data_IF_488350978368
#
_entry.id   IF_488350978368
#
_cell.length_a   1.000
_cell.length_b   1.000
_cell.length_c   1.000
_cell.angle_alpha   90.00
_cell.angle_beta   90.00
_cell.angle_gamma   90.00
#
_symmetry.space_group_name_H-M   'P 1'
#
loop_
_entity.id
_entity.type
_entity.pdbx_description
1 polymer ?
#
# COMPACT_ATOMS: atom_id res chain seq x y z
N UNK A 1 -20.60 -17.00 74.24
CA UNK A 1 -20.24 -18.50 74.32
C UNK A 1 -18.94 -18.96 73.75
N UNK A 2 -18.11 -18.90 74.19
CA UNK A 2 -16.65 -19.96 74.36
C UNK A 2 -16.41 -20.52 72.46
N UNK A 3 -15.42 -21.06 72.77
CA UNK A 3 -13.70 -20.77 73.25
C UNK A 3 -12.93 -20.91 72.12
N UNK A 4 -11.69 -20.27 72.02
CA UNK A 4 -10.38 -20.66 71.78
C UNK A 4 -9.65 -21.90 72.71
N UNK A 5 -8.37 -22.25 72.65
CA UNK A 5 -7.81 -22.32 71.54
C UNK A 5 -7.30 -23.79 71.10
N UNK A 6 -5.19 -23.74 71.08
CA UNK A 6 -4.61 -23.27 70.94
C UNK A 6 -3.24 -24.28 69.67
N UNK A 7 -2.20 -23.12 69.95
CA UNK A 7 -1.16 -23.43 68.68
C UNK A 7 -0.23 -24.68 69.36
N UNK A 8 0.53 -25.22 68.35
CA UNK A 8 2.27 -25.70 68.65
C UNK A 8 3.02 -25.37 67.17
N UNK A 9 4.00 -24.48 67.10
CA UNK A 9 5.33 -24.46 66.60
C UNK A 9 6.22 -25.55 67.68
N UNK A 10 7.28 -26.30 67.43
CA UNK A 10 8.32 -25.18 66.40
C UNK A 10 9.75 -26.18 65.95
N UNK A 11 10.22 -25.51 65.23
CA UNK A 11 11.92 -26.04 64.77
C UNK A 11 12.10 -26.44 64.08
N UNK A 12 13.16 -25.21 63.40
CA UNK A 12 15.12 -24.92 63.55
C UNK A 12 15.52 -25.67 62.15
N UNK A 13 16.44 -25.61 61.45
CA UNK A 13 17.39 -24.70 61.41
C UNK A 13 18.00 -25.32 59.72
N UNK A 14 18.67 -24.02 59.26
CA UNK A 14 20.38 -24.40 58.93
C UNK A 14 20.43 -23.74 57.47
N UNK A 15 21.00 -22.38 57.38
CA UNK A 15 21.90 -21.58 56.38
C UNK A 15 22.17 -22.06 55.04
N UNK A 16 22.14 -21.36 54.31
CA UNK A 16 23.48 -20.46 53.57
C UNK A 16 23.16 -20.56 52.19
N UNK A 17 23.67 -19.67 51.21
CA UNK A 17 23.42 -18.46 51.14
C UNK A 17 23.33 -18.50 49.68
N UNK A 18 22.68 -16.66 49.50
CA UNK A 18 22.50 -16.16 48.35
C UNK A 18 23.26 -16.52 46.86
N UNK A 19 23.12 -16.75 45.70
CA UNK A 19 23.95 -16.25 44.49
C UNK A 19 22.74 -15.87 43.65
N UNK A 20 22.67 -13.92 44.24
CA UNK A 20 22.00 -13.48 42.99
C UNK A 20 22.58 -13.74 41.65
N UNK A 21 22.01 -14.35 40.87
CA UNK A 21 22.43 -14.34 39.19
C UNK A 21 21.65 -13.16 38.94
N UNK A 22 21.85 -12.11 38.55
CA UNK A 22 21.51 -11.38 37.55
C UNK A 22 21.42 -12.10 36.03
N UNK A 23 20.41 -12.19 35.60
CA UNK A 23 20.03 -12.45 34.00
C UNK A 23 19.68 -10.92 33.58
N UNK A 24 20.90 -10.87 32.86
CA UNK A 24 20.89 -9.74 31.75
C UNK A 24 20.20 -10.27 30.30
N UNK A 25 19.00 -9.80 30.32
CA UNK A 25 18.20 -10.00 28.91
C UNK A 25 18.82 -9.37 28.13
N UNK A 26 19.69 -9.71 26.98
CA UNK A 26 20.17 -9.39 26.00
C UNK A 26 19.15 -9.53 24.68
N UNK A 27 18.43 -8.43 24.60
CA UNK A 27 17.10 -8.71 23.57
C UNK A 27 18.00 -8.67 22.39
N UNK A 28 18.60 -10.00 21.28
CA UNK A 28 18.91 -10.76 20.42
C UNK A 28 17.47 -10.34 19.41
N UNK A 29 17.64 -9.08 18.74
CA UNK A 29 16.85 -8.74 17.50
C UNK A 29 16.80 -9.92 16.37
N UNK A 30 16.39 -10.42 16.06
CA UNK A 30 16.51 -11.73 14.71
C UNK A 30 16.45 -10.91 13.66
N UNK A 31 18.55 -10.81 13.23
CA UNK A 31 19.00 -10.55 11.91
C UNK A 31 18.14 -11.53 11.21
N UNK A 32 17.03 -11.60 10.28
CA UNK A 32 16.30 -11.99 8.97
C UNK A 32 18.07 -12.27 8.20
N UNK A 33 18.53 -13.51 8.55
CA UNK A 33 19.71 -13.80 7.42
C UNK A 33 18.26 -14.39 6.48
N UNK A 34 18.25 -13.90 5.54
CA UNK A 34 17.49 -14.50 4.08
C UNK A 34 18.43 -15.47 3.12
N UNK A 35 18.05 -16.92 3.96
CA UNK A 35 19.00 -17.80 3.48
C UNK A 35 18.21 -18.01 2.07
N UNK A 36 18.25 -17.26 0.70
CA UNK A 36 18.36 -17.98 -0.86
C UNK A 36 18.50 -19.07 -1.19
N UNK A 37 17.56 -20.14 -0.87
CA UNK A 37 17.40 -21.39 -1.72
C UNK A 37 18.28 -21.10 -3.34
N UNK A 38 19.14 -21.58 -2.94
CA UNK A 38 19.53 -21.46 -4.80
C UNK A 38 18.41 -22.56 -5.85
N UNK A 39 18.02 -21.67 -6.61
CA UNK A 39 17.03 -22.55 -7.67
C UNK A 39 18.11 -21.45 -8.84
N UNK A 40 18.40 -21.97 -9.74
CA UNK A 40 19.05 -21.59 -10.87
C UNK A 40 18.79 -20.21 -11.99
N UNK A 41 19.54 -19.86 -12.58
CA UNK A 41 20.01 -19.19 -13.64
C UNK A 41 18.93 -17.79 -13.95
N UNK A 42 18.92 -16.76 -13.40
CA UNK A 42 19.04 -15.49 -13.85
C UNK A 42 18.87 -14.27 -12.62
N UNK A 43 19.83 -14.98 -11.86
CA UNK A 43 20.08 -13.81 -10.39
C UNK A 43 21.30 -12.93 -10.67
N UNK A 44 21.32 -12.05 -10.90
CA UNK A 44 21.82 -10.92 -10.78
C UNK A 44 23.04 -11.20 -9.34
N UNK A 45 24.36 -10.23 -9.95
CA UNK A 45 25.26 -10.40 -8.88
C UNK A 45 24.59 -9.00 -7.98
N UNK A 46 24.12 -9.67 -6.77
CA UNK A 46 23.48 -8.62 -5.10
C UNK A 46 24.49 -7.79 -5.16
N UNK A 47 24.61 -6.57 -4.79
CA UNK A 47 24.88 -5.64 -4.51
C UNK A 47 24.65 -5.26 -3.37
N UNK A 48 25.45 -5.39 -1.77
CA UNK A 48 25.59 -5.22 -0.67
C UNK A 48 26.08 -3.81 0.05
N UNK A 49 25.84 -3.30 1.14
CA UNK A 49 25.96 -2.61 1.86
C UNK A 49 26.83 -3.00 3.28
N UNK A 50 27.42 -2.18 3.76
CA UNK A 50 27.83 -2.58 5.37
C UNK A 50 27.37 -1.65 6.55
N UNK A 51 26.43 -0.36 5.67
CA UNK A 51 25.56 0.47 6.79
C UNK A 51 24.53 -0.19 7.66
N UNK A 52 24.42 -0.22 8.56
CA UNK A 52 23.35 -0.33 9.35
C UNK A 52 22.46 0.11 8.75
N UNK A 53 20.94 -0.73 8.80
CA UNK A 53 20.37 -0.46 8.46
C UNK A 53 19.14 0.49 9.85
N UNK A 54 18.87 1.60 9.22
CA UNK A 54 18.37 2.47 10.71
C UNK A 54 16.57 2.58 10.78
N UNK A 55 15.97 1.82 12.05
CA UNK A 55 14.52 2.01 12.00
C UNK A 55 14.06 3.48 12.29
N UNK A 56 13.35 4.28 11.77
CA UNK A 56 12.43 5.88 11.88
C UNK A 56 10.94 4.99 12.47
N UNK A 57 11.19 5.50 13.53
CA UNK A 57 8.87 5.75 14.04
C UNK A 57 8.93 6.96 12.92
N UNK A 58 7.57 6.89 12.75
CA UNK A 58 6.42 7.91 12.67
C UNK A 58 6.83 9.02 13.17
N UNK A 59 6.07 9.09 15.15
CA UNK A 59 6.66 9.58 15.86
C UNK A 59 7.63 10.60 16.15
N UNK A 60 8.88 10.12 15.13
CA UNK A 60 10.14 10.70 15.38
C UNK A 60 10.15 11.90 14.54
N UNK A 61 9.70 11.84 13.40
CA UNK A 61 9.59 12.51 12.48
C UNK A 61 7.71 12.66 11.77
N UNK A 62 7.28 13.25 12.72
CA UNK A 62 5.57 13.03 12.07
C UNK A 62 5.25 14.54 11.62
N UNK A 63 6.01 15.51 11.69
CA UNK A 63 5.70 16.52 10.56
C UNK A 63 6.27 16.59 9.71
N UNK A 64 7.13 15.60 9.20
CA UNK A 64 7.68 15.04 7.52
C UNK A 64 7.14 14.37 7.56
N UNK A 65 6.66 13.31 8.25
CA UNK A 65 5.26 12.15 7.42
C UNK A 65 4.82 12.94 7.07
N UNK A 66 3.67 13.56 7.98
CA UNK A 66 2.46 14.35 7.12
C UNK A 66 2.89 15.51 5.78
N UNK A 67 3.89 15.75 5.91
CA UNK A 67 4.24 16.66 4.37
C UNK A 67 4.68 15.38 3.11
N UNK A 68 5.22 14.17 3.30
CA UNK A 68 5.26 12.96 2.51
C UNK A 68 3.85 12.23 2.69
N UNK A 69 3.46 12.32 3.27
CA UNK A 69 1.80 11.95 3.17
C UNK A 69 0.69 12.75 2.10
N UNK A 70 1.04 13.83 2.06
CA UNK A 70 0.40 15.07 1.53
C UNK A 70 0.82 15.14 0.04
N UNK A 71 2.14 14.87 0.09
CA UNK A 71 3.17 14.84 -1.62
C UNK A 71 2.34 13.49 -2.26
N UNK A 72 2.12 12.51 -1.06
CA UNK A 72 1.85 10.62 -1.82
C UNK A 72 0.38 11.23 -2.12
N UNK A 73 -0.87 11.89 -1.85
CA UNK A 73 -1.76 12.19 -2.07
C UNK A 73 -1.95 12.86 -3.26
N UNK A 74 -1.23 13.89 -3.28
CA UNK A 74 -0.89 14.34 -4.60
C UNK A 74 -0.47 13.86 -6.25
N UNK A 75 0.42 13.16 -5.39
CA UNK A 75 1.05 12.00 -6.75
C UNK A 75 -0.37 11.31 -6.91
N UNK A 76 -0.78 10.57 -6.20
CA UNK A 76 -2.15 9.61 -6.80
C UNK A 76 -3.11 10.96 -7.11
N UNK A 77 -3.10 11.64 -7.29
CA UNK A 77 -4.46 13.08 -7.33
C UNK A 77 -4.23 13.27 -9.02
N UNK A 78 -3.00 13.53 -9.00
CA UNK A 78 -2.23 13.61 -10.58
C UNK A 78 -2.43 12.89 -11.29
N UNK A 79 -1.67 11.20 -10.84
CA UNK A 79 -1.57 10.27 -11.64
C UNK A 79 -2.81 9.89 -11.80
N UNK A 80 -3.66 9.85 -11.41
CA UNK A 80 -5.30 9.46 -12.02
C UNK A 80 -5.96 10.19 -12.60
N UNK A 81 -5.73 11.41 -12.63
CA UNK A 81 -6.47 13.28 -12.84
C UNK A 81 -6.00 12.77 -15.02
N UNK A 82 -4.08 12.15 -14.88
CA UNK A 82 -3.73 11.71 -15.74
C UNK A 82 -4.67 11.14 -16.83
N UNK A 83 -4.49 9.59 -16.29
CA UNK A 83 -5.55 8.65 -17.14
C UNK A 83 -6.86 8.68 -17.39
N UNK A 84 -7.52 9.50 -16.36
CA UNK A 84 -9.29 10.16 -16.57
C UNK A 84 -9.37 11.20 -17.64
N UNK A 85 -8.00 11.69 -17.45
CA UNK A 85 -8.00 12.76 -18.84
C UNK A 85 -7.44 12.32 -20.17
N UNK A 86 -6.62 11.05 -20.53
CA UNK A 86 -6.60 10.37 -21.61
C UNK A 86 -7.51 9.27 -21.90
N UNK A 87 -8.47 8.56 -20.86
CA UNK A 87 -9.82 8.34 -21.39
C UNK A 87 -10.36 8.53 -20.34
N UNK A 88 -11.37 9.09 -19.81
CA UNK A 88 -12.56 9.72 -18.95
C UNK A 88 -13.44 8.26 -18.66
N UNK A 89 -13.75 7.12 -19.33
CA UNK A 89 -14.62 6.25 -19.80
C UNK A 89 -13.91 4.60 -18.90
N UNK A 90 -12.52 4.54 -18.91
CA UNK A 90 -11.76 3.58 -18.44
C UNK A 90 -11.59 3.64 -17.58
N UNK A 91 -11.62 2.35 -16.66
CA UNK A 91 -11.57 2.21 -15.71
C UNK A 91 -9.52 2.31 -15.25
N UNK A 92 -9.31 2.93 -14.16
CA UNK A 92 -7.60 3.37 -13.81
C UNK A 92 -7.81 3.50 -12.19
N UNK A 93 -6.22 2.77 -12.27
CA UNK A 93 -5.94 2.67 -11.06
C UNK A 93 -4.32 3.03 -10.74
N UNK A 94 -4.04 3.08 -9.86
CA UNK A 94 -2.58 3.72 -9.40
C UNK A 94 -2.04 3.59 -7.79
N UNK A 95 -1.05 3.53 -7.52
CA UNK A 95 -0.52 3.36 -6.22
C UNK A 95 0.56 4.39 -6.09
N UNK A 96 0.01 5.22 -5.50
CA UNK A 96 0.61 6.89 -4.92
C UNK A 96 1.95 6.30 -4.16
N UNK A 97 1.81 5.28 -3.27
CA UNK A 97 2.94 5.20 -2.38
C UNK A 97 3.96 4.49 -3.01
N UNK A 98 3.49 3.34 -3.93
CA UNK A 98 4.92 2.54 -4.43
C UNK A 98 6.03 3.17 -5.31
N UNK A 99 4.92 4.32 -5.92
CA UNK A 99 5.60 5.18 -6.95
C UNK A 99 6.51 6.13 -5.86
N UNK A 100 5.92 7.05 -4.91
CA UNK A 100 6.87 7.63 -4.36
C UNK A 100 8.17 6.87 -3.63
N UNK A 101 7.90 6.11 -2.76
CA UNK A 101 9.51 5.22 -2.50
C UNK A 101 10.02 4.77 -3.19
N UNK A 102 9.70 4.35 -5.08
CA UNK A 102 10.93 3.78 -6.33
C UNK A 102 11.26 5.39 -5.98
N UNK A 103 10.35 6.94 -6.41
CA UNK A 103 11.16 8.04 -6.38
C UNK A 103 11.98 8.38 -5.08
N UNK A 104 12.19 8.09 -4.58
CA UNK A 104 12.78 8.36 -3.20
C UNK A 104 13.70 7.17 -2.89
N UNK A 105 14.00 6.61 -3.70
CA UNK A 105 15.23 5.74 -3.73
C UNK A 105 16.03 6.14 -5.05
N UNK A 106 15.36 6.84 -5.84
CA UNK A 106 15.81 7.14 -7.16
C UNK A 106 16.72 8.53 -6.75
N UNK A 107 16.15 8.97 -6.20
CA UNK A 107 16.37 10.92 -5.29
C UNK A 107 17.77 10.81 -4.73
N UNK A 108 18.14 9.57 -3.88
CA UNK A 108 19.30 9.12 -3.41
C UNK A 108 20.44 9.32 -4.41
N UNK A 109 19.88 8.86 -5.40
CA UNK A 109 21.09 8.41 -7.22
C UNK A 109 21.23 9.86 -7.85
N UNK A 110 20.39 10.79 -7.59
CA UNK A 110 20.00 12.02 -8.22
C UNK A 110 21.35 13.34 -7.61
N UNK A 111 21.86 13.69 -8.78
CA UNK A 111 22.47 14.71 -9.13
C UNK A 111 21.65 16.44 -8.22
N UNK A 112 22.50 17.26 -7.46
CA UNK A 112 21.54 18.35 -6.80
C UNK A 112 20.73 19.18 -8.39
N UNK A 113 20.93 19.39 -9.34
CA UNK A 113 20.49 19.67 -10.51
C UNK A 113 18.98 18.67 -10.54
N UNK A 114 19.23 17.54 -10.89
CA UNK A 114 18.33 15.96 -10.66
C UNK A 114 17.36 16.34 -9.64
N UNK A 115 17.70 16.11 -8.33
CA UNK A 115 17.00 15.74 -6.91
C UNK A 115 16.36 16.75 -6.62
N UNK A 116 16.04 18.03 -7.47
CA UNK A 116 14.53 19.14 -7.24
C UNK A 116 13.32 18.62 -7.58
N UNK A 117 13.81 18.02 -8.66
CA UNK A 117 12.10 17.57 -9.45
C UNK A 117 11.67 16.28 -8.53
N UNK A 118 13.17 15.07 -8.00
CA UNK A 118 12.31 14.04 -6.74
C UNK A 118 11.84 15.14 -5.68
N UNK A 119 12.49 15.81 -5.11
CA UNK A 119 12.08 16.68 -3.26
C UNK A 119 10.81 17.20 -4.09
N UNK A 120 10.51 18.20 -4.84
CA UNK A 120 8.75 18.19 -5.27
C UNK A 120 8.03 17.24 -5.36
N UNK A 121 8.21 16.48 -5.79
CA UNK A 121 7.34 15.02 -6.00
C UNK A 121 7.24 14.13 -4.77
N UNK A 122 8.23 14.52 -3.41
CA UNK A 122 8.08 13.64 -2.49
C UNK A 122 8.06 14.73 -1.32
N UNK A 123 7.71 15.61 -1.75
CA UNK A 123 7.41 16.63 -0.95
C UNK A 123 8.67 17.56 0.28
N UNK A 124 9.69 16.56 0.23
CA UNK A 124 10.93 17.03 1.13
C UNK A 124 12.32 16.57 0.63
N UNK A 125 13.12 16.77 1.14
CA UNK A 125 14.79 16.98 0.59
C UNK A 125 15.77 16.28 1.55
N UNK A 126 16.49 15.40 1.00
CA UNK A 126 17.66 15.04 1.24
C UNK A 126 17.33 14.16 2.54
N UNK A 127 18.17 13.88 4.04
CA UNK A 127 17.87 13.17 4.99
C UNK A 127 16.24 12.96 5.78
N UNK A 128 15.79 14.54 5.26
CA UNK A 128 14.03 14.55 6.56
C UNK A 128 13.17 13.72 5.12
N UNK A 129 13.30 13.89 3.84
CA UNK A 129 13.01 12.50 2.92
C UNK A 129 13.11 11.70 3.05
N UNK A 130 14.23 11.00 3.34
CA UNK A 130 14.70 9.40 3.52
C UNK A 130 14.06 8.46 4.60
N UNK A 131 14.28 9.86 5.89
CA UNK A 131 13.75 9.70 7.16
C UNK A 131 12.26 9.37 7.45
N UNK A 132 11.70 10.18 6.80
CA UNK A 132 10.20 10.38 6.43
C UNK A 132 9.24 9.29 5.90
N UNK A 133 10.07 8.95 4.51
CA UNK A 133 9.49 7.80 3.60
C UNK A 133 10.09 6.31 4.27
N UNK A 134 11.31 6.61 4.98
CA UNK A 134 11.77 4.97 5.30
C UNK A 134 10.84 4.65 6.88
N UNK A 135 10.30 6.07 7.53
CA UNK A 135 9.31 5.49 8.72
C UNK A 135 7.89 5.63 8.74
N UNK A 136 7.23 5.85 7.01
CA UNK A 136 6.15 5.34 6.54
C UNK A 136 6.19 3.64 5.92
N UNK A 137 7.59 3.41 5.20
CA UNK A 137 7.80 1.94 4.94
C UNK A 137 8.01 0.82 5.93
N UNK A 138 8.65 1.58 7.13
CA UNK A 138 8.83 1.02 8.03
C UNK A 138 7.05 0.53 9.18
N UNK A 139 6.31 1.76 8.75
CA UNK A 139 5.18 1.38 9.39
C UNK A 139 4.16 0.51 8.93
N UNK A 140 4.25 0.21 7.73
CA UNK A 140 3.33 -0.92 6.89
C UNK A 140 4.45 -2.28 7.00
N UNK A 141 5.69 -2.42 7.34
CA UNK A 141 6.74 -3.70 7.71
C UNK A 141 6.15 -4.18 8.71
N UNK A 142 5.27 -4.01 9.79
CA UNK A 142 4.10 -4.48 11.03
C UNK A 142 3.32 -5.71 10.67
N UNK A 143 2.90 -5.24 9.11
CA UNK A 143 1.67 -6.34 8.51
C UNK A 143 2.55 -7.15 7.74
N UNK A 144 3.65 -7.04 7.42
CA UNK A 144 4.85 -7.91 6.48
C UNK A 144 4.28 -9.09 6.96
N UNK A 145 4.30 -10.39 5.88
CA UNK A 145 4.49 -11.87 5.78
C UNK A 145 4.93 -12.55 5.02
N UNK A 146 4.89 -13.83 5.18
CA UNK A 146 5.27 -14.89 3.95
C UNK A 146 4.79 -14.63 3.11
N UNK A 147 4.88 -14.67 1.93
CA UNK A 147 3.73 -15.00 0.68
C UNK A 147 4.04 -16.25 0.33
N UNK A 148 4.66 -17.42 0.55
CA UNK A 148 4.95 -18.50 0.16
C UNK A 148 3.69 -19.32 0.77
N UNK A 149 2.88 -20.01 -0.20
CA UNK A 149 1.23 -20.11 0.19
C UNK A 149 0.57 -19.43 0.50
N UNK A 150 0.35 -18.17 0.12
CA UNK A 150 -0.67 -17.26 0.03
C UNK A 150 -1.76 -17.95 -1.08
N UNK A 151 -3.08 -17.78 -0.74
CA UNK A 151 -3.93 -18.15 -1.60
C UNK A 151 -4.82 -16.76 -1.45
N UNK A 152 -5.04 -15.93 -3.14
CA UNK A 152 -5.60 -15.24 -3.20
C UNK A 152 -7.36 -15.49 -2.26
N UNK A 153 -7.87 -16.71 -2.93
CA UNK A 153 -9.41 -16.96 -2.77
C UNK A 153 -9.24 -17.05 -1.07
N UNK A 154 -8.11 -16.83 -0.33
CA UNK A 154 -8.11 -16.76 1.38
C UNK A 154 -7.56 -16.00 1.99
N UNK A 155 -8.21 -14.99 2.53
CA UNK A 155 -7.86 -13.54 3.26
C UNK A 155 -7.40 -14.43 4.35
N UNK A 156 -5.98 -13.59 5.24
CA UNK A 156 -5.33 -14.31 5.86
C UNK A 156 -6.00 -13.12 7.00
N UNK A 157 -5.80 -13.84 8.62
CA UNK A 157 -6.92 -13.29 9.92
C UNK A 157 -6.33 -11.96 10.60
N UNK A 158 -5.00 -11.74 9.91
CA UNK A 158 -4.07 -11.19 10.10
C UNK A 158 -3.86 -9.93 9.12
N UNK A 159 -4.04 -8.74 8.61
CA UNK A 159 -3.76 -7.99 7.54
C UNK A 159 -2.45 -8.08 6.92
N UNK A 160 -2.16 -8.32 5.97
CA UNK A 160 -1.08 -8.55 5.09
C UNK A 160 -0.79 -7.53 4.28
N UNK A 161 0.28 -6.89 4.26
CA UNK A 161 0.99 -5.72 3.62
C UNK A 161 2.06 -5.89 3.53
N UNK A 162 2.33 -6.48 2.17
CA UNK A 162 3.97 -6.89 1.30
C UNK A 162 4.47 -5.82 0.78
N UNK A 163 5.37 -4.85 1.26
CA UNK A 163 6.30 -3.83 0.21
C UNK A 163 7.64 -4.01 0.30
N UNK A 164 7.88 -4.35 -1.05
CA UNK A 164 9.34 -4.62 -2.19
C UNK A 164 10.13 -3.84 -2.85
N UNK A 165 11.00 -3.38 -2.60
CA UNK A 165 11.91 -2.29 -3.70
C UNK A 165 12.71 -3.13 -4.52
N UNK A 166 13.06 -3.14 -5.50
CA UNK A 166 13.97 -3.43 -6.87
C UNK A 166 14.57 -2.87 -7.60
N UNK A 167 16.07 -2.77 -7.58
CA UNK A 167 16.72 -2.18 -8.70
C UNK A 167 18.18 -2.72 -9.47
N UNK A 168 17.51 -2.40 -10.27
CA UNK A 168 17.88 -3.72 -11.15
C UNK A 168 19.07 -2.72 -12.25
N UNK A 169 20.68 -2.90 -12.66
CA UNK A 169 21.23 -2.11 -12.87
C UNK A 169 22.42 -3.21 -13.89
N UNK A 170 22.29 -2.87 -15.02
CA UNK A 170 23.24 -3.20 -15.95
C UNK A 170 24.35 -3.79 -15.73
N UNK A 171 24.71 -4.71 -16.11
CA UNK A 171 26.20 -4.96 -16.06
C UNK A 171 26.99 -5.13 -16.87
N UNK A 172 27.47 -3.73 -17.35
CA UNK A 172 28.56 -3.23 -18.27
C UNK A 172 29.65 -2.73 -17.46
N UNK A 173 30.82 -2.97 -18.35
CA UNK A 173 32.10 -2.32 -18.23
C UNK A 173 32.70 -0.99 -17.35
N UNK A 174 31.58 0.25 -17.99
CA UNK A 174 31.62 1.30 -17.51
C UNK A 174 30.51 1.73 -16.89
N UNK A 175 29.72 1.02 -16.12
CA UNK A 175 28.76 1.12 -14.72
C UNK A 175 29.04 -0.30 -13.63
N UNK A 176 29.86 1.55 -13.09
CA UNK A 176 30.65 0.88 -11.24
C UNK A 176 29.64 1.38 -10.41
N UNK A 177 28.51 0.93 -9.45
CA UNK A 177 27.85 1.55 -8.62
C UNK A 177 28.66 2.10 -7.54
N UNK A 178 27.97 3.02 -7.13
CA UNK A 178 29.30 3.71 -6.14
C UNK A 178 28.72 3.59 -4.99
N UNK A 179 29.75 3.13 -4.03
CA UNK A 179 29.37 2.29 -2.78
C UNK A 179 28.38 3.02 -1.50
N UNK A 180 28.83 4.85 -2.02
CA UNK A 180 27.72 5.61 -1.01
C UNK A 180 26.55 5.59 -1.69
N UNK A 181 25.88 5.85 -2.68
CA UNK A 181 24.71 5.45 -2.99
C UNK A 181 24.02 3.75 -2.23
N UNK A 182 24.41 2.76 -2.40
CA UNK A 182 24.44 1.59 -1.97
C UNK A 182 24.43 1.48 -0.55
N UNK A 183 24.83 2.29 0.22
CA UNK A 183 25.02 2.79 2.11
C UNK A 183 23.47 3.04 2.02
N UNK A 184 23.52 4.78 1.94
CA UNK A 184 22.46 5.32 1.68
C UNK A 184 20.98 4.88 1.36
N UNK A 185 20.95 3.94 0.56
CA UNK A 185 19.79 3.76 0.17
C UNK A 185 19.33 2.19 0.96
N UNK A 186 20.10 1.56 1.22
CA UNK A 186 19.88 0.20 1.98
C UNK A 186 20.32 0.59 3.93
N UNK A 187 20.84 2.15 3.98
CA UNK A 187 20.26 2.72 5.38
C UNK A 187 18.56 2.67 5.66
N UNK A 188 18.25 3.39 4.90
CA UNK A 188 16.97 3.76 4.78
C UNK A 188 16.24 2.94 4.41
N UNK A 189 16.17 2.55 2.94
CA UNK A 189 14.63 1.76 2.83
C UNK A 189 15.29 0.26 2.47
N UNK A 190 14.20 -0.99 2.52
CA UNK A 190 14.27 -1.87 2.03
C UNK A 190 13.91 -1.89 1.04
N UNK A 191 15.20 -2.71 0.13
CA UNK A 191 15.60 -2.78 -1.76
C UNK A 191 16.46 -3.60 -1.47
N UNK A 192 16.11 -4.67 -2.78
CA UNK A 192 17.34 -5.83 -3.45
C UNK A 192 17.92 -5.20 -5.05
N UNK A 193 19.43 -4.49 -4.50
CA UNK A 193 19.54 -3.95 -5.57
C UNK A 193 20.78 -5.20 -6.47
N UNK A 194 20.67 -4.57 -7.75
CA UNK A 194 21.56 -6.28 -8.63
C UNK A 194 21.93 -5.56 -9.99
N UNK A 195 23.07 -6.37 -10.14
CA UNK A 195 23.83 -5.89 -11.58
C UNK A 195 23.36 -7.36 -12.37
N UNK A 196 22.82 -6.91 -13.92
CA UNK A 196 22.56 -8.04 -14.43
C UNK A 196 23.40 -8.20 -15.55
N UNK A 197 22.99 -8.52 -16.66
CA UNK A 197 23.62 -8.65 -18.19
C UNK A 197 22.41 -8.25 -18.65
N UNK A 198 22.21 -7.61 -19.97
CA UNK A 198 20.78 -6.57 -20.47
C UNK A 198 19.19 -7.93 -20.53
N UNK A 199 20.22 -8.96 -21.47
CA UNK A 199 19.57 -9.70 -21.98
C UNK A 199 19.02 -10.98 -21.24
N UNK A 200 19.67 -10.28 -19.85
CA UNK A 200 18.72 -11.38 -18.32
C UNK A 200 17.84 -10.54 -17.69
N UNK A 201 18.07 -9.43 -17.80
CA UNK A 201 16.79 -8.32 -17.23
C UNK A 201 15.60 -8.96 -17.02
N UNK A 202 14.91 -8.89 -18.63
CA UNK A 202 13.48 -9.05 -18.48
C UNK A 202 12.91 -10.00 -17.47
N UNK A 203 13.96 -11.56 -17.79
CA UNK A 203 13.73 -12.46 -17.23
C UNK A 203 13.73 -12.53 -15.58
N UNK A 204 14.58 -11.49 -14.75
CA UNK A 204 15.11 -11.04 -13.73
C UNK A 204 13.52 -10.63 -12.96
N UNK A 205 13.59 -9.59 -14.08
CA UNK A 205 11.81 -8.91 -13.46
C UNK A 205 10.91 -9.29 -13.52
N UNK A 206 10.30 -10.14 -14.02
CA UNK A 206 9.39 -11.29 -13.91
C UNK A 206 9.07 -12.00 -12.81
N UNK A 207 10.80 -13.03 -12.81
CA UNK A 207 11.00 -13.79 -11.52
C UNK A 207 10.44 -12.77 -10.66
N UNK A 208 11.25 -11.54 -10.06
CA UNK A 208 10.79 -11.00 -9.09
C UNK A 208 9.37 -10.28 -8.64
N UNK A 209 8.70 -9.94 -9.87
CA UNK A 209 7.32 -9.50 -9.75
C UNK A 209 6.48 -10.63 -9.20
N UNK A 210 6.47 -11.95 -9.81
CA UNK A 210 5.93 -12.72 -9.15
C UNK A 210 6.16 -13.37 -7.92
N UNK A 211 7.17 -13.30 -7.94
CA UNK A 211 8.13 -13.59 -6.15
C UNK A 211 7.02 -12.75 -5.14
N UNK A 212 7.22 -11.17 -5.14
CA UNK A 212 6.80 -10.48 -4.62
C UNK A 212 5.28 -10.11 -5.23
N UNK A 213 4.13 -10.43 -5.57
CA UNK A 213 3.21 -10.35 -5.36
C UNK A 213 2.15 -11.80 -5.25
N UNK A 214 2.93 -12.69 -5.06
CA UNK A 214 2.23 -13.85 -4.83
C UNK A 214 1.71 -14.68 -6.08
N UNK A 215 2.38 -14.57 -7.15
CA UNK A 215 2.43 -14.72 -8.70
C UNK A 215 1.20 -13.72 -9.25
N UNK A 216 0.47 -12.84 -8.42
CA UNK A 216 -1.20 -12.64 -9.07
C UNK A 216 -0.77 -11.58 -9.93
N UNK A 217 1.21 -10.77 -9.93
CA UNK A 217 1.58 -10.27 -11.44
C UNK A 217 2.82 -11.05 -11.75
N UNK A 218 2.67 -12.26 -12.50
CA UNK A 218 3.50 -13.10 -13.17
C UNK A 218 4.37 -12.11 -13.76
N UNK A 219 4.21 -11.40 -14.51
CA UNK A 219 5.40 -10.66 -15.22
C UNK A 219 5.09 -9.09 -15.06
N UNK A 220 6.52 -8.57 -14.67
CA UNK A 220 7.19 -7.13 -14.76
C UNK A 220 6.06 -6.47 -16.27
N UNK A 221 5.92 -5.56 -15.82
CA UNK A 221 5.69 -4.43 -17.31
C UNK A 221 6.61 -3.94 -17.57
N UNK A 222 7.93 -4.09 -17.56
CA UNK A 222 9.00 -3.27 -18.15
C UNK A 222 9.13 -4.19 -18.89
N UNK A 223 9.62 -3.12 -19.51
CA UNK A 223 10.25 -3.23 -21.39
C UNK A 223 12.10 -3.25 -21.58
N UNK A 224 12.28 -4.06 -21.85
CA UNK A 224 14.09 -4.25 -21.49
C UNK A 224 14.47 -3.93 -23.29
N UNK A 225 15.27 -2.65 -23.69
CA UNK A 225 16.02 -2.37 -24.50
C UNK A 225 17.50 -2.83 -24.61
N UNK A 226 18.25 -2.90 -25.68
CA UNK A 226 19.45 -2.94 -25.38
C UNK A 226 20.62 -0.92 -24.94
N UNK A 227 19.85 -0.18 -24.70
CA UNK A 227 20.06 0.90 -24.16
C UNK A 227 19.39 0.63 -23.07
N UNK A 228 18.97 -0.53 -22.40
CA UNK A 228 18.34 -0.68 -20.76
C UNK A 228 19.89 -0.29 -19.74
N UNK A 229 19.77 0.91 -19.07
CA UNK A 229 21.06 0.70 -17.94
C UNK A 229 20.42 0.96 -16.55
N UNK A 230 19.25 1.17 -16.17
CA UNK A 230 18.67 0.81 -14.83
C UNK A 230 17.33 1.28 -14.97
N UNK A 231 16.49 0.23 -13.93
CA UNK A 231 15.09 -0.19 -13.58
C UNK A 231 14.92 0.00 -12.53
N UNK A 232 13.64 0.38 -12.23
CA UNK A 232 13.51 0.19 -10.61
C UNK A 232 11.76 -0.16 -10.70
N UNK A 233 11.20 -1.16 -9.99
CA UNK A 233 10.72 -1.16 -9.79
C UNK A 233 9.85 -2.02 -8.50
N UNK A 234 8.91 -1.58 -7.83
CA UNK A 234 7.94 -2.01 -6.84
C UNK A 234 6.71 -2.78 -6.44
N UNK A 235 7.16 -3.88 -5.57
CA UNK A 235 5.61 -4.60 -6.07
C UNK A 235 4.66 -4.15 -4.47
N UNK A 236 3.45 -3.93 -4.58
CA UNK A 236 2.91 -3.83 -3.39
C UNK A 236 2.05 -4.89 -3.50
N UNK A 237 2.02 -5.99 -2.50
CA UNK A 237 0.60 -6.55 -2.14
C UNK A 237 0.02 -6.76 -0.92
N UNK A 238 -1.40 -6.42 -0.73
CA UNK A 238 -2.21 -6.18 0.12
C UNK A 238 -3.30 -7.04 0.43
N UNK A 239 -3.62 -7.83 1.95
CA UNK A 239 -4.63 -8.15 2.40
C UNK A 239 -5.59 -7.97 3.56
N UNK A 240 -6.52 -8.04 3.40
CA UNK A 240 -7.04 -7.84 5.19
C UNK A 240 -8.71 -8.00 4.36
N UNK A 241 -9.36 -8.47 5.84
CA UNK A 241 -10.44 -8.50 5.95
C UNK A 241 -10.97 -7.23 6.48
N UNK A 242 -12.17 -7.35 6.34
CA UNK A 242 -12.86 -5.96 6.53
C UNK A 242 -12.92 -6.63 8.30
N UNK A 243 -13.04 -5.17 8.76
CA UNK A 243 -13.89 -5.48 10.49
C UNK A 243 -14.82 -5.69 10.78
N UNK A 244 -15.61 -5.17 9.59
CA UNK A 244 -17.27 -5.88 9.81
C UNK A 244 -17.67 -6.30 8.03
N UNK A 245 -17.43 -7.94 8.34
CA UNK A 245 -17.40 -8.43 6.79
C UNK A 245 -19.28 -8.43 6.10
N UNK A 246 -18.93 -8.33 4.48
CA UNK A 246 -20.70 -8.51 4.07
C UNK A 246 -21.07 -9.67 4.50
N UNK A 247 -22.78 -10.00 4.12
CA UNK A 247 -23.00 -11.18 4.04
C UNK A 247 -23.23 -11.29 2.51
N UNK A 248 -22.64 -12.17 2.23
CA UNK A 248 -22.65 -12.76 1.01
C UNK A 248 -24.49 -12.85 0.23
N UNK A 249 -24.96 -13.44 1.18
CA UNK A 249 -26.56 -13.96 0.91
C UNK A 249 -27.70 -12.44 0.46
N UNK A 250 -26.78 -11.22 0.95
CA UNK A 250 -27.30 -9.90 0.86
C UNK A 250 -26.86 -8.94 -0.57
N UNK A 251 -26.16 -10.21 -1.25
CA UNK A 251 -24.91 -10.03 -2.26
C UNK A 251 -26.50 -9.80 -3.64
N UNK A 252 -26.61 -9.12 -4.53
CA UNK A 252 -27.23 -9.03 -5.76
C UNK A 252 -27.08 -8.66 -7.01
N UNK A 253 -27.00 -8.90 -8.02
CA UNK A 253 -27.12 -8.41 -9.11
C UNK A 253 -27.78 -6.91 -9.32
N UNK A 254 -27.18 -5.89 -9.66
CA UNK A 254 -27.86 -4.30 -9.78
C UNK A 254 -27.45 -3.99 -10.82
N UNK A 255 -27.81 -2.90 -11.11
CA UNK A 255 -27.71 -2.02 -12.71
C UNK A 255 -26.73 -0.78 -11.81
N UNK A 256 -25.45 -1.06 -12.62
CA UNK A 256 -24.59 0.24 -12.52
C UNK A 256 -24.45 1.03 -13.70
N UNK A 257 -24.35 1.98 -13.73
CA UNK A 257 -24.82 2.98 -14.72
C UNK A 257 -22.94 3.62 -14.81
N UNK A 258 -23.12 3.19 -16.34
CA UNK A 258 -21.56 3.79 -16.87
C UNK A 258 -21.23 4.72 -17.62
N UNK A 259 -19.66 5.24 -17.55
CA UNK A 259 -19.98 7.09 -17.67
C UNK A 259 -20.74 7.15 -19.03
N UNK A 260 -20.77 6.54 -20.34
CA UNK A 260 -21.69 6.67 -21.35
C UNK A 260 -23.56 6.72 -20.98
N UNK A 261 -24.15 6.48 -19.51
CA UNK A 261 -25.44 6.19 -19.59
C UNK A 261 -25.63 4.37 -19.88
N UNK A 262 -24.91 3.62 -20.54
CA UNK A 262 -25.18 2.55 -20.36
C UNK A 262 -24.83 1.70 -19.37
N UNK A 263 -26.13 0.94 -18.81
CA UNK A 263 -26.41 0.14 -17.78
C UNK A 263 -25.77 -1.39 -18.49
N UNK A 264 -24.96 -2.16 -17.27
CA UNK A 264 -24.39 -2.87 -16.73
C UNK A 264 -24.67 -3.71 -15.62
N UNK A 265 -25.20 -5.15 -15.29
CA UNK A 265 -25.59 -5.87 -14.12
C UNK A 265 -23.84 -5.86 -13.36
N UNK A 266 -23.89 -5.57 -12.37
CA UNK A 266 -22.75 -5.53 -11.17
C UNK A 266 -23.26 -6.56 -9.93
N UNK A 267 -22.37 -7.13 -9.40
CA UNK A 267 -22.61 -7.84 -7.44
C UNK A 267 -22.75 -6.73 -7.02
N UNK A 268 -23.14 -6.21 -6.34
CA UNK A 268 -23.47 -5.39 -5.33
C UNK A 268 -23.81 -5.91 -3.62
N UNK A 269 -22.45 -5.58 -2.72
CA UNK A 269 -22.50 -5.92 -1.79
C UNK A 269 -23.75 -5.07 -1.27
N UNK A 270 -24.78 -5.73 0.02
CA UNK A 270 -25.67 -5.02 0.95
C UNK A 270 -24.96 -4.78 2.59
N UNK A 271 -24.95 -3.83 3.16
CA UNK A 271 -25.00 -3.83 4.71
C UNK A 271 -25.68 -2.72 5.06
N UNK A 272 -26.40 -2.54 6.65
CA UNK A 272 -26.49 -1.58 7.29
C UNK A 272 -25.96 -1.47 8.53
N UNK A 273 -25.08 0.12 8.53
CA UNK A 273 -23.91 -0.15 9.58
C UNK A 273 -23.87 1.27 10.03
N UNK A 274 -23.08 1.24 11.00
CA UNK A 274 -22.37 2.59 11.20
C UNK A 274 -20.96 2.81 11.42
N UNK A 275 -20.83 3.73 10.04
CA UNK A 275 -19.69 4.21 9.42
C UNK A 275 -19.50 5.53 9.20
N UNK A 276 -18.13 5.82 9.20
CA UNK A 276 -17.92 7.34 8.85
C UNK A 276 -18.26 7.52 7.87
N UNK A 277 -19.04 8.93 7.72
CA UNK A 277 -19.78 9.41 6.41
C UNK A 277 -19.47 11.05 6.27
N UNK A 278 -19.05 11.66 5.34
CA UNK A 278 -19.04 12.75 5.21
C UNK A 278 -19.24 13.16 3.50
N UNK A 279 -19.35 14.55 3.52
CA UNK A 279 -20.06 14.83 1.96
C UNK A 279 -19.17 16.37 1.78
N UNK A 280 -18.77 16.82 0.71
CA UNK A 280 -18.63 17.67 -0.16
C UNK A 280 -19.26 18.03 -1.48
N UNK A 281 -18.28 19.22 -2.03
CA UNK A 281 -19.24 19.36 -2.68
C UNK A 281 -18.95 18.64 -4.17
N UNK A 282 -20.19 17.85 -4.49
CA UNK A 282 -20.36 17.50 -5.58
C UNK A 282 -20.05 15.84 -5.63
N UNK A 283 -19.99 15.72 -4.05
CA UNK A 283 -19.22 13.92 -3.88
C UNK A 283 -20.28 13.76 -2.34
N UNK A 284 -20.34 12.42 -2.20
CA UNK A 284 -20.37 12.00 -0.94
C UNK A 284 -19.31 10.70 -0.13
N UNK A 285 -18.96 10.43 0.54
CA UNK A 285 -17.97 9.41 0.50
C UNK A 285 -18.39 8.46 2.35
N UNK A 286 -17.78 7.37 1.87
CA UNK A 286 -18.09 6.38 3.36
C UNK A 286 -16.19 5.93 3.55
N UNK A 287 -16.04 5.75 5.07
CA UNK A 287 -14.63 5.33 5.29
C UNK A 287 -15.21 3.53 5.41
N UNK A 288 -14.53 2.63 5.17
CA UNK A 288 -15.09 1.11 5.90
C UNK A 288 -13.22 0.78 6.00
N UNK A 289 -13.22 0.32 7.52
CA UNK A 289 -12.18 -0.19 8.14
C UNK A 289 -11.79 -1.42 7.88
N UNK A 290 -10.71 -2.30 7.92
CA UNK A 290 -10.32 -3.74 8.16
C UNK A 290 -9.67 -4.00 8.94
N UNK A 291 -10.46 -5.22 9.67
CA UNK A 291 -9.77 -5.92 10.86
C UNK A 291 -8.34 -5.65 11.41
N UNK A 292 -8.02 -5.08 12.58
CA UNK A 292 -6.87 -5.18 13.05
C UNK A 292 -6.18 -6.83 13.28
N UNK A 293 -5.16 -6.80 13.51
CA UNK A 293 -4.51 -8.11 14.47
C UNK A 293 -5.14 -8.75 15.62
N UNK A 294 -6.21 -8.22 16.22
CA UNK A 294 -6.91 -9.29 17.35
C UNK A 294 -8.27 -8.99 17.39
N UNK A 295 -8.71 -8.28 15.69
CA UNK A 295 -10.17 -8.75 15.86
C UNK A 295 -10.78 -7.17 16.42
N UNK A 296 -9.87 -6.42 16.70
CA UNK A 296 -10.71 -5.27 17.80
C UNK A 296 -10.06 -4.12 16.78
N UNK A 297 -11.53 -3.42 16.64
CA UNK A 297 -11.51 -1.92 15.82
C UNK A 297 -10.67 -1.04 16.36
N UNK A 298 -9.95 -1.00 17.70
CA UNK A 298 -9.19 0.16 17.86
C UNK A 298 -7.33 0.05 17.39
N UNK A 299 -7.40 -1.42 16.63
CA UNK A 299 -6.05 -1.50 16.46
C UNK A 299 -5.59 -1.21 15.02
N UNK A 300 -7.13 -1.56 14.01
CA UNK A 300 -7.14 -1.36 12.89
C UNK A 300 -6.65 0.32 12.18
N UNK A 301 -5.66 0.05 11.04
CA UNK A 301 -5.50 1.54 11.00
C UNK A 301 -5.20 1.70 9.46
N UNK A 302 -5.62 0.60 8.63
CA UNK A 302 -5.56 0.37 7.29
C UNK A 302 -7.45 0.70 6.92
N UNK A 303 -7.60 1.27 6.22
CA UNK A 303 -9.26 1.72 5.62
C UNK A 303 -9.22 1.80 3.83
N UNK A 304 -10.41 1.88 3.48
CA UNK A 304 -10.69 1.83 2.14
C UNK A 304 -11.82 3.38 1.98
N UNK A 305 -11.30 3.53 2.00
CA UNK A 305 -12.47 5.02 1.77
C UNK A 305 -13.19 5.27 -0.11
N UNK A 306 -14.26 5.23 -0.03
CA UNK A 306 -15.36 5.00 -1.02
C UNK A 306 -15.91 6.84 -1.35
N UNK A 307 -15.14 7.49 -2.12
CA UNK A 307 -15.53 8.46 -2.75
C UNK A 307 -16.60 8.47 -4.29
N UNK A 308 -17.92 9.03 -3.87
CA UNK A 308 -18.84 8.43 -4.87
C UNK A 308 -19.53 10.43 -5.59
N UNK A 309 -18.52 10.49 -6.46
CA UNK A 309 -19.28 11.88 -6.96
C UNK A 309 -20.82 11.37 -6.84
N UNK A 310 -21.35 13.36 -7.18
CA UNK A 310 -22.71 12.96 -7.67
C UNK A 310 -23.02 12.47 -9.15
N UNK A 311 -24.30 11.28 -9.14
CA UNK A 311 -24.60 11.00 -10.70
C UNK A 311 -24.44 11.39 -11.92
N UNK A 312 -24.25 12.85 -11.70
CA UNK A 312 -24.05 13.71 -12.95
C UNK A 312 -22.87 14.28 -13.30
N UNK A 313 -21.72 13.61 -12.94
CA UNK A 313 -20.71 13.82 -12.43
C UNK A 313 -19.63 12.91 -12.57
N UNK A 314 -18.96 12.87 -13.34
CA UNK A 314 -17.91 11.75 -13.75
C UNK A 314 -16.22 12.13 -12.89
N UNK A 315 -15.70 10.68 -12.06
CA UNK A 315 -14.39 11.41 -11.53
C UNK A 315 -13.43 12.15 -12.11
N UNK A 316 -13.33 11.96 -13.58
CA UNK A 316 -12.45 12.62 -14.63
C UNK A 316 -12.95 14.28 -14.94
N UNK A 317 -13.64 14.40 -14.35
CA UNK A 317 -14.56 15.82 -14.66
C UNK A 317 -14.37 16.56 -12.98
N UNK A 318 -14.16 16.22 -11.70
CA UNK A 318 -13.43 16.81 -10.33
C UNK A 318 -12.50 17.31 -10.34
N UNK A 319 -12.40 17.83 -9.67
CA UNK A 319 -11.06 19.43 -9.35
C UNK A 319 -9.88 17.79 -8.51
N UNK A 320 -8.45 18.46 -9.54
CA UNK A 320 -7.51 17.64 -8.58
C UNK A 320 -7.30 18.11 -7.21
N UNK A 321 -7.22 16.92 -6.14
CA UNK A 321 -7.25 17.46 -5.01
C UNK A 321 -8.69 16.81 -4.45
N UNK A 322 -10.05 16.44 -5.05
CA UNK A 322 -10.76 16.33 -4.32
C UNK A 322 -10.82 14.72 -3.85
N UNK A 323 -10.18 13.53 -3.97
CA UNK A 323 -10.15 12.80 -3.13
C UNK A 323 -9.15 12.57 -1.96
N UNK A 324 -7.96 13.39 -1.73
CA UNK A 324 -7.38 13.75 -0.73
C UNK A 324 -8.78 14.84 -0.30
N UNK A 325 -9.26 15.64 -0.23
CA UNK A 325 -10.32 16.43 -0.05
C UNK A 325 -11.60 15.25 1.34
N UNK A 326 -11.34 14.52 0.33
CA UNK A 326 -13.13 13.77 0.69
C UNK A 326 -12.10 12.55 1.89
N UNK A 327 -10.81 12.10 1.61
CA UNK A 327 -10.38 11.55 2.78
C UNK A 327 -10.21 12.29 4.45
N UNK A 328 -9.78 13.54 3.49
CA UNK A 328 -9.68 14.90 5.32
C UNK A 328 -11.07 14.39 5.47
N UNK A 329 -11.87 14.67 4.83
CA UNK A 329 -12.67 15.25 5.47
C UNK A 329 -13.52 14.04 6.25
N UNK A 330 -13.12 12.56 6.27
CA UNK A 330 -13.16 11.45 6.69
C UNK A 330 -12.67 11.39 7.68
N UNK A 331 -11.47 12.38 7.98
CA UNK A 331 -10.50 11.57 9.13
C UNK A 331 -10.81 12.82 10.66
N UNK A 332 -12.20 13.47 10.02
CA UNK A 332 -13.07 14.47 10.93
C UNK A 332 -14.29 14.32 11.28
N UNK A 333 -15.05 13.15 10.41
CA UNK A 333 -16.60 13.14 10.48
C UNK A 333 -16.92 11.60 11.28
N UNK A 334 -18.23 12.16 11.53
CA UNK A 334 -18.43 11.27 12.80
C UNK A 334 -19.13 10.23 12.23
N UNK A 335 -19.50 9.09 12.49
CA UNK A 335 -19.88 7.73 12.37
C UNK A 335 -21.55 8.39 12.15
N UNK A 336 -22.41 7.83 10.89
CA UNK A 336 -23.89 7.40 10.68
C UNK A 336 -24.33 6.15 9.86
N UNK A 337 -25.62 5.85 10.32
CA UNK A 337 -26.52 5.01 10.28
C UNK A 337 -25.84 4.98 8.62
N UNK A 338 -25.34 3.90 7.84
CA UNK A 338 -25.75 4.01 6.53
C UNK A 338 -26.05 2.98 5.76
N UNK A 339 -27.27 2.78 4.71
CA UNK A 339 -27.70 1.70 4.05
C UNK A 339 -26.55 1.87 2.58
N UNK A 340 -25.82 0.80 3.25
CA UNK A 340 -24.63 0.85 2.02
C UNK A 340 -24.70 -0.37 1.09
N UNK A 341 -25.07 -0.13 -0.36
CA UNK A 341 -24.68 -0.74 -1.88
C UNK A 341 -23.26 -0.70 -2.14
N UNK A 342 -22.14 -1.50 -1.99
CA UNK A 342 -20.96 -1.11 -2.90
C UNK A 342 -20.99 -2.84 -3.96
N UNK A 343 -20.18 -2.52 -5.20
CA UNK A 343 -19.67 -3.25 -6.05
C UNK A 343 -18.67 -3.88 -5.41
N UNK A 344 -18.76 -5.31 -5.57
CA UNK A 344 -17.28 -6.50 -5.86
C UNK A 344 -16.66 -5.91 -7.07
N UNK A 345 -15.33 -6.03 -6.57
CA UNK A 345 -14.16 -6.01 -7.50
C UNK A 345 -13.40 -6.88 -7.77
N UNK A 346 -12.73 -7.08 -9.22
CA UNK A 346 -11.29 -7.92 -9.92
C UNK A 346 -10.83 -7.21 -10.59
N UNK A 347 -10.16 -6.55 -10.13
CA UNK A 347 -9.33 -5.66 -11.35
C UNK A 347 -7.85 -5.73 -11.32
N UNK A 348 -7.32 -6.11 -12.59
CA UNK A 348 -5.95 -6.27 -12.74
C UNK A 348 -5.54 -4.67 -13.85
N UNK A 349 -4.94 -4.18 -13.49
CA UNK A 349 -4.25 -2.58 -14.62
C UNK A 349 -3.35 -3.58 -15.67
N UNK A 350 -3.22 -3.34 -16.80
CA UNK A 350 -2.42 -3.09 -17.30
C UNK A 350 -0.70 -2.55 -17.17
N UNK A 351 0.50 -3.45 -17.18
CA UNK A 351 1.05 -2.06 -16.59
C UNK A 351 1.17 -0.86 -17.60
N UNK A 352 1.42 0.11 -17.14
CA UNK A 352 1.93 1.37 -17.25
C UNK A 352 2.95 2.07 -17.28
N UNK A 353 3.68 2.52 -18.03
CA UNK A 353 4.82 3.41 -18.37
C UNK A 353 4.41 4.60 -18.23
N UNK A 354 5.33 5.43 -16.78
CA UNK A 354 5.09 6.67 -16.05
C UNK A 354 6.04 7.48 -16.35
N UNK A 355 7.21 7.08 -17.08
CA UNK A 355 8.10 8.12 -17.20
C UNK A 355 7.53 9.50 -18.14
N UNK A 356 6.74 9.50 -18.50
CA UNK A 356 6.01 10.45 -19.63
C UNK A 356 5.52 11.11 -18.44
N UNK A 357 4.65 10.89 -17.69
CA UNK A 357 3.77 11.53 -16.66
C UNK A 357 4.83 12.18 -15.76
N UNK A 358 6.04 11.59 -15.18
CA UNK A 358 7.14 12.30 -14.15
C UNK A 358 7.74 13.87 -14.88
N UNK A 359 7.70 13.20 -16.01
CA UNK A 359 8.37 14.68 -16.54
C UNK A 359 8.04 15.57 -16.97
N UNK A 360 6.53 15.40 -17.19
CA UNK A 360 5.50 16.76 -17.16
C UNK A 360 5.42 17.39 -15.39
N UNK A 361 5.56 16.04 -14.68
CA UNK A 361 5.50 16.97 -13.41
C UNK A 361 7.19 17.26 -12.75
N UNK A 362 7.61 17.73 -13.78
CA UNK A 362 8.89 18.29 -13.56
C UNK A 362 10.71 17.44 -13.17
N UNK A 363 10.01 15.75 -13.44
CA UNK A 363 10.88 14.86 -12.73
C UNK A 363 12.27 15.04 -13.81
N UNK A 364 13.45 15.24 -13.46
CA UNK A 364 14.75 15.04 -14.65
C UNK A 364 15.02 13.78 -15.13
N UNK A 365 14.80 12.54 -16.21
CA UNK A 365 15.40 11.62 -15.86
C UNK A 365 16.54 11.06 -15.68
N UNK A 366 17.44 12.26 -16.33
CA UNK A 366 19.22 12.24 -16.52
C UNK A 366 19.73 12.82 -14.69
N UNK A 367 20.90 12.28 -14.83
CA UNK A 367 21.77 13.27 -13.54
C UNK A 367 21.82 12.21 -12.28
N UNK A 368 21.63 10.67 -13.02
CA UNK A 368 21.53 9.58 -11.43
C UNK A 368 23.07 9.40 -11.74
N UNK A 369 23.92 10.30 -11.43
CA UNK A 369 25.62 10.22 -11.53
C UNK A 369 25.74 10.05 -9.98
N UNK A 370 25.04 10.24 -8.55
CA UNK A 370 25.49 9.79 -8.03
C UNK A 370 25.26 7.69 -8.15
N UNK A 371 24.08 7.49 -8.44
CA UNK A 371 24.58 6.04 -8.49
C UNK A 371 25.77 5.81 -9.45
N UNK A 372 25.63 5.54 -10.92
CA UNK A 372 26.59 5.23 -11.75
C UNK A 372 26.96 6.67 -12.87
N UNK A 373 28.35 7.06 -12.75
CA UNK A 373 28.46 8.13 -14.02
C UNK A 373 27.52 8.01 -15.51
N UNK A 374 26.82 8.98 -16.16
CA UNK A 374 25.84 8.65 -16.51
C UNK A 374 24.85 8.02 -16.75
N UNK A 375 24.37 7.56 -15.55
CA UNK A 375 22.93 6.84 -16.00
C UNK A 375 22.27 7.79 -15.76
N UNK A 376 20.59 7.36 -16.47
CA UNK A 376 19.85 7.75 -16.87
C UNK A 376 18.35 7.08 -16.35
N UNK A 377 17.05 7.25 -15.96
CA UNK A 377 16.39 6.80 -15.92
C UNK A 377 15.46 6.40 -17.21
N UNK A 378 15.78 5.34 -17.81
CA UNK A 378 14.74 4.69 -18.91
C UNK A 378 13.41 4.66 -18.78
N UNK A 379 13.21 4.05 -17.55
CA UNK A 379 11.26 3.39 -17.60
C UNK A 379 11.24 3.49 -15.97
N UNK A 380 9.81 3.73 -15.97
CA UNK A 380 9.13 3.10 -14.34
C UNK A 380 7.78 3.26 -15.01
N UNK A 381 7.68 1.54 -14.69
CA UNK A 381 6.15 0.78 -14.72
C UNK A 381 5.60 0.36 -13.33
N UNK A 382 4.26 0.68 -13.30
CA UNK A 382 3.78 0.17 -12.25
C UNK A 382 2.22 -0.70 -13.15
N UNK A 383 2.35 -1.68 -12.09
CA UNK A 383 0.69 -2.31 -12.39
C UNK A 383 0.03 -2.72 -10.96
N UNK A 384 -1.36 -2.42 -10.66
CA UNK A 384 -1.86 -2.99 -9.69
C UNK A 384 -2.86 -4.00 -10.05
N UNK A 385 -3.30 -4.90 -9.01
CA UNK A 385 -3.94 -6.11 -8.59
C UNK A 385 -4.70 -5.23 -7.50
N UNK A 386 -6.20 -5.29 -7.77
CA UNK A 386 -7.37 -5.17 -6.61
C UNK A 386 -8.45 -5.94 -6.54
N UNK A 387 -8.82 -6.75 -5.69
CA UNK A 387 -10.01 -7.58 -5.57
C UNK A 387 -10.58 -7.05 -3.99
N UNK A 388 -12.04 -7.22 -4.29
CA UNK A 388 -12.22 -6.76 -2.99
C UNK A 388 -13.88 -7.16 -3.24
N UNK A 389 -14.45 -7.61 -2.55
CA UNK A 389 -15.37 -8.59 -1.85
C UNK A 389 -15.88 -8.50 -0.60
N UNK A 390 -16.99 -9.98 -0.15
CA UNK A 390 -17.77 -9.44 1.11
C UNK A 390 -16.72 -9.73 2.32
N UNK A 391 -15.52 -10.65 2.16
CA UNK A 391 -15.05 -10.90 3.53
C UNK A 391 -13.60 -9.50 3.66
N UNK A 392 -13.89 -8.66 2.49
CA UNK A 392 -12.54 -8.09 2.74
C UNK A 392 -11.84 -7.69 1.25
N UNK A 393 -10.25 -7.27 1.27
CA UNK A 393 -9.54 -6.76 -0.12
C UNK A 393 -8.84 -8.17 0.08
N UNK A 394 -8.65 -9.16 -1.35
CA UNK A 394 -8.25 -10.11 -1.90
C UNK A 394 -9.19 -11.83 -0.98
N UNK A 395 -9.94 -12.59 -2.00
CA UNK A 395 -11.14 -13.11 -1.63
C UNK A 395 -10.94 -14.24 -1.23
N UNK A 396 -11.33 -14.54 -0.84
CA UNK A 396 -12.81 -15.91 -0.03
C UNK A 396 -12.43 -16.60 1.10
N UNK A 397 -13.62 -17.17 1.63
CA UNK A 397 -14.56 -17.72 1.78
C UNK A 397 -14.64 -17.72 3.57
N UNK A 398 -16.20 -17.84 4.34
CA UNK A 398 -16.54 -18.11 4.81
C UNK A 398 -16.35 -18.42 6.42
N UNK A 399 -16.81 -17.33 7.51
CA UNK A 399 -17.01 -17.89 8.42
C UNK A 399 -18.05 -17.35 9.18
N UNK A 400 -19.43 -17.82 9.45
CA UNK A 400 -20.71 -16.96 10.47
C UNK A 400 -20.04 -16.67 11.57
N UNK A 401 -20.15 -15.47 11.74
CA UNK A 401 -20.29 -15.03 13.41
C UNK A 401 -21.26 -13.71 13.60
N UNK A 402 -22.47 -13.92 14.04
CA UNK A 402 -23.81 -12.87 14.19
C UNK A 402 -23.46 -11.78 15.23
N UNK A 403 -23.07 -10.86 15.42
CA UNK A 403 -23.27 -9.98 16.06
C UNK A 403 -24.49 -9.20 15.75
N UNK A 404 -25.55 -9.31 16.45
CA UNK A 404 -26.82 -8.33 16.88
C UNK A 404 -26.82 -7.21 17.64
N UNK A 405 -26.36 -6.26 16.85
CA UNK A 405 -26.68 -4.38 17.79
C UNK A 405 -28.31 -4.39 17.22
N UNK A 406 -28.48 -3.64 18.91
CA UNK A 406 -30.29 -3.50 18.30
C UNK A 406 -29.99 -2.15 19.02
N UNK A 407 -29.60 -1.04 18.14
CA UNK A 407 -30.34 0.09 18.29
C UNK A 407 -31.46 0.46 17.74
N UNK A 408 -32.66 0.89 18.33
CA UNK A 408 -33.59 1.50 17.76
C UNK A 408 -33.48 2.70 16.97
N UNK A 409 -33.66 2.52 15.42
CA UNK A 409 -32.96 3.57 14.84
C UNK A 409 -34.42 4.47 14.69
N UNK A 410 -33.74 5.74 14.65
CA UNK A 410 -34.50 7.01 14.39
C UNK A 410 -34.64 7.16 12.90
N UNK A 411 -36.48 6.71 12.21
CA UNK A 411 -36.12 6.99 10.78
C UNK A 411 -35.72 7.75 9.87
N UNK A 412 -35.31 9.23 10.66
CA UNK A 412 -34.80 10.37 9.80
C UNK A 412 -32.93 10.50 9.90
N UNK A 413 -32.45 9.64 10.18
CA UNK A 413 -31.11 9.24 10.55
C UNK A 413 -30.23 8.59 9.38
N UNK A 414 -31.30 7.72 8.85
CA UNK A 414 -30.75 6.95 7.62
C UNK A 414 -29.88 6.95 6.63
N UNK A 415 -28.75 7.07 6.13
CA UNK A 415 -28.31 7.55 4.96
C UNK A 415 -28.28 6.49 3.94
N UNK A 416 -28.51 6.67 2.98
CA UNK A 416 -28.80 6.03 1.53
C UNK A 416 -27.11 5.93 0.99
N UNK A 417 -26.75 5.51 0.83
CA UNK A 417 -24.97 5.13 -0.13
C UNK A 417 -25.35 3.98 -1.33
N UNK A 418 -25.25 4.06 -2.61
CA UNK A 418 -25.51 3.09 -3.32
C UNK A 418 -24.28 3.46 -4.23
N UNK A 419 -23.24 2.72 -4.67
CA UNK A 419 -22.76 2.91 -5.42
C UNK A 419 -22.84 1.90 -6.89
N UNK A 420 -23.92 2.71 -7.66
CA UNK A 420 -23.98 2.21 -8.90
C UNK A 420 -23.93 3.15 -10.14
N UNK A 421 -22.64 3.92 -10.13
CA UNK A 421 -22.55 4.71 -11.43
C UNK A 421 -20.81 5.21 -10.75
N UNK A 422 -20.09 5.66 -11.52
CA UNK A 422 -18.21 5.71 -11.84
C UNK A 422 -18.32 6.89 -9.91
N UNK A 423 -17.08 5.95 -9.48
CA UNK A 423 -16.32 6.03 -7.93
C UNK A 423 -15.22 6.25 -8.29
N UNK A 424 -15.01 6.78 -7.03
CA UNK A 424 -13.11 6.30 -6.83
C UNK A 424 -12.98 5.82 -5.47
N UNK A 425 -12.16 4.92 -5.40
CA UNK A 425 -11.65 4.52 -4.35
C UNK A 425 -10.52 4.69 -3.77
N UNK A 426 -9.72 4.67 -2.49
CA UNK A 426 -8.81 4.90 -2.05
C UNK A 426 -8.43 3.79 -0.44
N UNK A 427 -7.54 2.77 -0.78
CA UNK A 427 -6.90 1.65 0.05
C UNK A 427 -5.70 3.28 0.97
N UNK A 428 -5.98 3.36 2.39
CA UNK A 428 -5.01 3.90 2.99
C UNK A 428 -4.57 3.15 4.03
N UNK A 429 -3.63 3.75 4.32
CA UNK A 429 -3.06 3.43 5.82
C UNK A 429 -2.93 4.91 6.84
N UNK A 430 -4.06 4.85 7.73
CA UNK A 430 -4.24 6.11 8.62
C UNK A 430 -3.48 6.54 9.41
N UNK A 431 -2.69 5.51 9.56
CA UNK A 431 -1.31 5.84 10.50
C UNK A 431 0.17 7.10 10.30
N UNK A 432 0.34 6.75 8.84
CA UNK A 432 1.14 7.65 8.03
C UNK A 432 0.11 8.75 7.59
N UNK A 433 -1.29 8.26 7.33
CA UNK A 433 -2.00 9.16 6.40
C UNK A 433 -1.81 8.97 4.57
N UNK A 434 -0.72 8.01 4.56
CA UNK A 434 -1.08 7.51 2.39
C UNK A 434 -1.48 6.71 2.36
N UNK A 435 -1.86 7.69 0.98
CA UNK A 435 -2.80 6.09 -0.24
C UNK A 435 -2.08 4.79 -0.57
N UNK A 436 -2.21 3.91 -0.19
CA UNK A 436 -1.45 2.81 -0.68
C UNK A 436 -1.99 2.69 -2.14
N UNK A 437 -3.41 2.44 -2.58
CA UNK A 437 -4.10 1.88 -3.82
C UNK A 437 -4.57 3.06 -3.99
N UNK A 438 -5.54 3.38 -5.38
CA UNK A 438 -6.31 4.11 -5.37
C UNK A 438 -6.92 3.49 -6.98
N UNK A 439 -8.10 4.16 -7.21
CA UNK A 439 -8.81 3.23 -8.05
C UNK A 439 -10.14 4.76 -8.77
N UNK A 440 -10.24 4.71 -9.57
CA UNK A 440 -11.49 5.04 -10.32
C UNK A 440 -11.91 4.29 -11.25
N UNK A 441 -13.16 3.74 -10.99
CA UNK A 441 -13.72 2.31 -11.15
C UNK A 441 -15.16 3.22 -12.30
N UNK A 442 -14.91 2.99 -13.45
CA UNK A 442 -15.98 3.02 -14.24
C UNK A 442 -16.59 1.61 -15.11
N UNK A 443 -16.65 0.86 -14.75
CA UNK A 443 -17.28 -0.09 -14.57
C UNK A 443 -16.32 -1.22 -13.66
N UNK A 444 -17.73 -2.18 -12.59
CA UNK A 444 -16.88 -2.77 -11.90
C UNK A 444 -17.33 -3.99 -12.73
N UNK A 445 -17.43 -4.66 -13.65
CA UNK A 445 -17.14 -5.93 -13.97
C UNK A 445 -16.01 -6.06 -14.89
N UNK A 446 -15.54 -5.15 -15.26
CA UNK A 446 -14.25 -5.42 -16.05
C UNK A 446 -13.05 -5.62 -15.45
N UNK A 447 -12.17 -7.00 -15.51
CA UNK A 447 -11.51 -7.69 -15.23
C UNK A 447 -9.89 -7.44 -15.36
N UNK A 448 -9.79 -6.71 -16.53
CA UNK A 448 -8.39 -5.92 -16.94
C UNK A 448 -8.64 -4.68 -17.19
N UNK A 449 -7.76 -3.72 -16.62
CA UNK A 449 -8.13 -2.18 -17.13
C UNK A 449 -6.68 -1.65 -17.82
N UNK A 450 -7.39 -0.97 -19.17
CA UNK A 450 -6.30 -0.75 -19.60
C UNK A 450 -5.41 0.93 -18.85
N UNK A 451 -4.39 0.66 -19.37
CA UNK A 451 -3.92 2.46 -19.39
C UNK A 451 -3.94 2.53 -20.72
N UNK A 452 -4.71 4.34 -20.39
CA UNK A 452 -4.89 4.54 -21.74
C UNK A 452 -3.80 4.71 -23.11
N UNK A 453 -3.84 4.69 -23.76
CA UNK A 453 -2.62 4.30 -25.14
C UNK A 453 -2.07 5.56 -24.98
#
# INVERSE_FOLDING_TARGET
MNTFPPAHRPGSDHHGPSRRRLLALTALAPAAAVLLGACSSASGKQLTSKATRETVNLSDVASDVAKAATACDQLGDKLLTHYLKADSTTTAMASPLSLALVLAILADGATDAATQGYDALLGLSGEDRDRAWSAIQNSLNRYDGALKGFDPDKIPNKPLTHLANHVLIADEKDIEVKQTYLDTVLRWFSAEIEQIEVDSMKKNLDAWASRNTADLIPNSGINISKDTRLVVQNALLFAAKWESPFKAKDTSQEDFTLAGGKTVKADLMHDTRSITYATGKDWAAVRLHYAGEEHHSDDSRLALDVVLPDASTLPGAMDVGTWAEASAALDSAESREVRLALPKLDLTSQPTELLGFLKEQGLNPEGLDRIAPKLALAQVAQQVRLILDEEGTVAAALTEGEVAVTAELKPNELVEFTVNHPYVLRLRDLTSGTALVEAAVMDPTVKTVGAPA
#
